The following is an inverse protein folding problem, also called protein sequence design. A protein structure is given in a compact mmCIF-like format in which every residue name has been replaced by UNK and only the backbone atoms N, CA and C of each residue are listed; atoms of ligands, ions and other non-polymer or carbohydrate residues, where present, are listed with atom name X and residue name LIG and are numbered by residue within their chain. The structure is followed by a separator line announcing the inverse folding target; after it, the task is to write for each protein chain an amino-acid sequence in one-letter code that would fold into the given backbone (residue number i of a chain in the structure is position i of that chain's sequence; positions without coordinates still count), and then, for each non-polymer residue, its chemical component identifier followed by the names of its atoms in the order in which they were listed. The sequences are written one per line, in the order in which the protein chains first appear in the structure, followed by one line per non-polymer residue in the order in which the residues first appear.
data_IF_099109916604
#
_entry.id   IF_099109916604
#
_cell.length_a   1.000
_cell.length_b   1.000
_cell.length_c   1.000
_cell.angle_alpha   90.00
_cell.angle_beta   90.00
_cell.angle_gamma   90.00
#
_symmetry.space_group_name_H-M   'P 1'
#
loop_
_entity.id
_entity.type
_entity.pdbx_description
1 polymer ?
#
# COMPACT_ATOMS: atom_id res chain seq x y z
N UNK A 1 10.85 22.69 2.97
CA UNK A 1 10.75 21.98 1.96
C UNK A 1 9.79 20.90 2.36
N UNK A 2 8.70 20.76 1.55
CA UNK A 2 7.55 20.03 1.13
C UNK A 2 7.99 19.19 0.08
N UNK A 3 8.31 17.87 0.37
CA UNK A 3 9.25 17.14 -0.68
C UNK A 3 7.89 17.09 -2.30
N UNK A 4 8.41 16.66 -3.23
CA UNK A 4 7.82 16.85 -4.74
C UNK A 4 7.03 15.59 -4.48
N UNK A 5 6.11 15.53 -5.20
CA UNK A 5 5.03 14.08 -4.88
C UNK A 5 5.21 13.14 -5.63
N UNK A 6 6.43 13.15 -6.50
CA UNK A 6 7.22 12.20 -7.10
C UNK A 6 8.18 10.84 -6.93
N UNK A 7 8.88 11.71 -5.44
CA UNK A 7 9.81 10.90 -5.31
C UNK A 7 9.22 9.42 -4.12
N UNK A 8 8.44 10.13 -3.53
CA UNK A 8 7.67 9.36 -2.17
C UNK A 8 7.62 8.07 -2.87
N UNK A 9 6.90 7.38 -3.78
CA UNK A 9 6.52 6.16 -4.46
C UNK A 9 7.23 5.78 -5.66
N UNK A 10 8.15 4.78 -5.03
CA UNK A 10 8.52 4.18 -6.85
C UNK A 10 8.22 3.10 -7.26
N UNK A 11 8.55 2.87 -8.08
CA UNK A 11 7.80 1.02 -8.85
C UNK A 11 8.98 0.81 -9.87
N UNK A 12 9.60 -0.50 -9.18
CA UNK A 12 10.25 -1.06 -9.66
C UNK A 12 10.04 -2.80 -10.23
N UNK A 13 9.57 -3.15 -11.13
CA UNK A 13 9.00 -4.50 -11.61
C UNK A 13 7.36 -4.78 -11.13
N UNK A 14 7.24 -5.12 -9.93
CA UNK A 14 6.03 -6.02 -8.73
C UNK A 14 6.60 -5.23 -7.38
N UNK A 15 7.41 -4.28 -7.30
CA UNK A 15 7.30 -3.59 -5.97
C UNK A 15 7.16 -2.26 -5.90
N UNK A 16 6.51 -1.95 -5.24
CA UNK A 16 6.02 -0.16 -4.57
C UNK A 16 6.96 0.18 -3.26
N UNK A 17 7.59 1.02 -3.16
CA UNK A 17 8.23 1.55 -2.55
C UNK A 17 7.46 3.01 -1.93
N UNK A 18 7.01 3.13 -0.56
CA UNK A 18 7.20 4.57 -0.34
C UNK A 18 7.86 4.88 0.93
N UNK A 19 8.76 5.89 0.30
CA UNK A 19 9.86 6.54 1.57
C UNK A 19 9.21 7.80 2.16
N UNK A 20 9.75 7.87 3.32
CA UNK A 20 9.50 8.83 4.15
C UNK A 20 10.73 9.88 4.27
N UNK A 21 11.24 10.35 3.27
CA UNK A 21 11.89 11.16 3.24
C UNK A 21 12.64 12.27 4.39
N UNK A 22 11.70 12.28 5.50
CA UNK A 22 11.90 13.11 6.90
C UNK A 22 12.73 12.41 7.69
N UNK A 23 13.32 10.83 7.18
CA UNK A 23 13.67 10.27 7.94
C UNK A 23 14.37 9.16 7.71
N UNK A 24 15.99 8.59 8.80
CA UNK A 24 16.50 7.91 8.16
C UNK A 24 16.31 6.21 7.95
N UNK A 25 16.30 5.35 7.36
CA UNK A 25 15.45 3.88 7.93
C UNK A 25 16.59 2.92 8.94
N UNK A 26 16.00 2.29 9.59
CA UNK A 26 16.69 1.99 10.61
C UNK A 26 16.84 0.68 10.13
N UNK A 27 16.67 -0.72 11.45
CA UNK A 27 17.02 -2.25 11.03
C UNK A 27 15.63 -2.59 11.04
N UNK A 28 15.22 -2.34 11.90
CA UNK A 28 14.16 -2.75 12.61
C UNK A 28 12.84 -2.63 11.25
N UNK A 29 11.98 -3.97 11.14
CA UNK A 29 10.92 -4.15 10.35
C UNK A 29 9.76 -5.05 10.58
N UNK A 30 8.57 -5.30 10.31
CA UNK A 30 7.43 -6.14 10.03
C UNK A 30 6.97 -6.27 9.15
N UNK A 31 6.56 -7.10 9.00
CA UNK A 31 5.66 -7.89 7.79
C UNK A 31 4.70 -8.50 7.73
N UNK A 32 3.10 -8.27 7.11
CA UNK A 32 2.31 -9.05 6.78
C UNK A 32 2.38 -9.43 5.49
N UNK A 33 1.82 -11.04 5.10
CA UNK A 33 1.37 -11.38 4.07
C UNK A 33 -0.03 -11.73 4.10
N UNK A 34 -0.62 -11.36 3.22
CA UNK A 34 -2.46 -11.00 3.04
C UNK A 34 -2.91 -12.24 2.42
N UNK A 35 -1.53 -13.05 2.04
CA UNK A 35 -2.60 -14.48 1.81
C UNK A 35 -2.48 -15.32 2.81
N UNK A 36 -2.08 -15.09 3.75
CA UNK A 36 -2.17 -16.36 5.15
C UNK A 36 -3.01 -15.68 6.28
N UNK A 37 -3.85 -14.63 5.76
CA UNK A 37 -4.98 -13.75 7.10
C UNK A 37 -5.91 -14.59 7.02
N UNK A 38 -6.22 -15.42 6.46
CA UNK A 38 -7.63 -15.90 5.78
C UNK A 38 -8.74 -15.64 5.59
N UNK A 39 -8.32 -14.37 4.71
CA UNK A 39 -9.29 -13.42 4.18
C UNK A 39 -10.05 -14.02 3.32
N UNK A 40 -11.49 -14.02 2.94
CA UNK A 40 -12.46 -14.73 2.21
C UNK A 40 -12.22 -14.30 0.70
N UNK A 41 -12.46 -14.80 -0.15
CA UNK A 41 -12.13 -14.73 -1.25
C UNK A 41 -13.62 -13.77 -2.14
N UNK A 42 -13.24 -12.99 -3.05
CA UNK A 42 -14.10 -11.65 -3.33
C UNK A 42 -14.75 -11.19 -2.07
N UNK A 43 -14.34 -10.29 -0.44
CA UNK A 43 -14.88 -9.54 -0.10
C UNK A 43 -14.06 -8.55 0.08
N UNK A 44 -14.70 -7.27 1.13
CA UNK A 44 -14.13 -6.33 0.97
C UNK A 44 -13.17 -6.70 2.52
N UNK A 45 -12.39 -6.04 2.26
CA UNK A 45 -10.97 -6.05 3.27
C UNK A 45 -11.26 -4.58 4.18
N UNK A 46 -11.76 -4.38 5.16
CA UNK A 46 -11.68 -2.82 5.90
C UNK A 46 -10.26 -3.08 7.14
N UNK A 47 -9.65 -3.95 7.61
CA UNK A 47 -8.22 -3.85 8.11
C UNK A 47 -7.43 -4.93 8.32
N UNK A 48 -6.51 -5.09 8.88
CA UNK A 48 -5.16 -6.31 8.95
C UNK A 48 -4.67 -5.93 10.18
N UNK A 49 -3.97 -6.63 10.67
CA UNK A 49 -3.42 -6.75 11.80
C UNK A 49 -1.86 -6.88 11.26
N UNK A 50 -0.25 -6.01 11.69
CA UNK A 50 0.45 -6.70 11.61
C UNK A 50 1.31 -7.56 12.79
N UNK A 51 2.00 -8.69 12.67
CA UNK A 51 2.78 -9.24 13.99
C UNK A 51 3.21 -8.40 15.36
N UNK A 52 3.67 -6.83 14.98
CA UNK A 52 3.94 -5.91 15.89
C UNK A 52 2.87 -4.76 16.61
N UNK A 53 1.59 -5.32 16.53
CA UNK A 53 0.09 -4.72 16.71
C UNK A 53 -0.05 -3.28 15.45
N UNK A 54 1.25 -3.13 14.45
CA UNK A 54 0.69 -2.04 13.39
C UNK A 54 -0.86 -2.71 13.03
N UNK A 55 -1.82 -1.69 12.91
CA UNK A 55 -2.90 -1.49 11.48
C UNK A 55 -2.44 -0.97 10.41
N UNK A 56 -3.26 -1.74 9.56
CA UNK A 56 -3.58 -1.57 8.07
C UNK A 56 -5.10 -1.28 7.76
N UNK A 57 -5.79 -0.04 7.73
CA UNK A 57 -6.99 0.34 7.17
C UNK A 57 -6.95 0.43 5.45
N UNK A 58 -7.66 -0.29 5.05
CA UNK A 58 -7.92 -0.57 3.59
C UNK A 58 -9.64 0.46 3.22
N UNK A 59 -9.54 1.62 2.75
CA UNK A 59 -10.70 3.00 2.17
C UNK A 59 -11.21 3.01 1.36
N UNK A 60 -11.89 2.84 0.81
CA UNK A 60 -13.04 2.99 -0.11
C UNK A 60 -12.27 4.44 -1.20
N UNK A 61 -11.70 5.46 0.40
CA UNK A 61 -11.79 6.83 -0.08
C UNK A 61 -12.44 7.82 -1.22
N UNK A 62 -12.27 7.78 -2.21
CA UNK A 62 -12.82 8.30 -3.37
C UNK A 62 -13.03 7.70 -4.37
N UNK A 63 -12.94 6.37 -4.43
CA UNK A 63 -13.00 5.56 -5.16
C UNK A 63 -14.62 4.62 -5.47
N UNK A 64 -14.89 3.79 -6.54
CA UNK A 64 -16.02 3.40 -6.72
C UNK A 64 -15.83 2.06 -5.96
N UNK A 65 -15.45 0.90 -5.84
CA UNK A 65 -15.43 0.01 -5.25
C UNK A 65 -14.06 0.16 -4.07
N UNK A 66 -14.83 -0.96 -3.20
CA UNK A 66 -14.31 -1.20 -1.98
C UNK A 66 -12.74 -1.81 -2.28
N UNK A 67 -11.74 -1.45 -1.30
CA UNK A 67 -10.46 -2.89 -1.08
C UNK A 67 -11.01 -4.33 -1.27
N UNK A 68 -10.68 -5.23 -2.15
CA UNK A 68 -11.16 -6.67 -1.84
C UNK A 68 -10.31 -7.90 -2.34
N UNK A 69 -10.27 -8.41 -1.46
CA UNK A 69 -9.65 -10.15 -1.39
C UNK A 69 -9.90 -11.02 -2.17
N UNK A 70 -8.82 -11.14 -3.13
CA UNK A 70 -8.97 -12.20 -4.21
C UNK A 70 -7.68 -13.89 -4.17
N UNK A 71 -8.50 -14.64 -3.66
CA UNK A 71 -7.74 -16.01 -4.06
C UNK A 71 -6.88 -16.33 -4.84
N UNK A 72 -7.11 -15.78 -6.25
CA UNK A 72 -6.47 -15.72 -7.48
C UNK A 72 -5.25 -14.63 -7.54
N UNK A 73 -5.30 -13.42 -7.02
CA UNK A 73 -4.14 -12.74 -6.79
C UNK A 73 -3.53 -12.67 -6.04
N UNK A 74 -3.96 -13.72 -4.97
CA UNK A 74 -3.01 -13.47 -3.05
C UNK A 74 -3.16 -12.68 -2.43
N UNK A 75 -3.61 -11.74 -2.65
CA UNK A 75 -3.97 -10.37 -2.13
C UNK A 75 -4.98 -9.57 -2.48
N UNK A 76 -5.12 -8.49 -2.17
CA UNK A 76 -6.34 -7.25 -1.68
C UNK A 76 -5.92 -6.21 -3.27
N UNK A 77 -7.23 -6.53 -3.69
CA UNK A 77 -7.07 -5.27 -5.14
C UNK A 77 -7.50 -3.87 -4.37
N UNK A 78 -6.94 -3.03 -4.81
CA UNK A 78 -7.32 -1.23 -4.25
C UNK A 78 -7.31 -0.64 -5.53
N UNK A 79 -7.99 -0.15 -5.75
CA UNK A 79 -8.22 0.15 -6.66
C UNK A 79 -7.98 1.67 -6.73
N UNK A 80 -8.89 2.53 -8.25
CA UNK A 80 -8.29 3.84 -8.09
C UNK A 80 -9.19 4.84 -6.90
N UNK A 81 -8.23 5.43 -6.60
CA UNK A 81 -8.64 6.47 -5.25
C UNK A 81 -8.98 5.92 -3.77
N UNK A 82 -8.89 4.48 -4.24
CA UNK A 82 -8.56 4.10 -2.50
C UNK A 82 -7.26 4.23 -2.24
N UNK A 83 -7.41 4.04 -0.35
CA UNK A 83 -6.71 3.94 0.34
C UNK A 83 -6.30 2.89 1.17
N UNK A 84 -4.70 3.65 1.64
CA UNK A 84 -4.23 2.43 2.64
C UNK A 84 -3.50 3.34 3.86
N UNK A 85 -4.29 3.36 4.69
CA UNK A 85 -4.03 3.82 6.27
C UNK A 85 -3.29 3.08 6.88
N UNK A 86 -1.97 3.19 7.47
CA UNK A 86 -0.91 2.97 8.42
C UNK A 86 -1.26 3.64 9.59
N UNK A 87 -1.35 2.68 10.70
CA UNK A 87 -1.15 3.61 12.06
C UNK A 87 -0.14 1.88 12.45
N UNK A 88 1.25 2.61 12.68
CA UNK A 88 2.57 2.24 12.72
C UNK A 88 2.95 2.25 14.52
N UNK A 89 3.25 1.21 15.21
CA UNK A 89 3.65 1.39 16.71
C UNK A 89 4.91 2.65 16.64
N UNK A 90 5.50 2.22 15.69
CA UNK A 90 6.96 3.19 15.62
C UNK A 90 6.92 4.45 13.95
N UNK A 91 7.94 5.33 14.35
CA UNK A 91 7.77 6.13 12.90
C UNK A 91 8.30 5.89 11.74
N UNK A 92 7.66 5.52 10.78
CA UNK A 92 7.84 4.98 9.20
C UNK A 92 9.09 5.56 8.58
N UNK A 93 9.77 4.62 8.05
CA UNK A 93 11.02 5.34 7.05
C UNK A 93 10.60 4.99 5.72
N UNK A 94 10.41 3.62 5.49
CA UNK A 94 9.99 2.93 4.32
C UNK A 94 8.62 2.07 4.21
N UNK A 95 7.60 1.81 3.68
CA UNK A 95 7.09 0.96 3.46
C UNK A 95 7.27 0.06 1.64
N UNK A 96 7.34 -1.00 1.83
CA UNK A 96 7.20 -1.69 0.29
C UNK A 96 6.21 -2.80 0.46
N UNK A 97 5.44 -2.60 -0.89
CA UNK A 97 4.71 -3.81 -1.40
C UNK A 97 5.27 -4.61 -2.54
N UNK A 98 4.78 -5.67 -1.91
CA UNK A 98 5.43 -7.09 -3.14
C UNK A 98 3.41 -7.16 -4.14
N UNK A 99 3.33 -6.86 -5.34
CA UNK A 99 2.35 -7.07 -5.94
C UNK A 99 2.14 -8.09 -6.57
N UNK A 100 0.92 -8.79 -7.57
CA UNK A 100 0.87 -9.23 -8.17
C UNK A 100 0.95 -8.66 -9.09
N UNK A 101 1.29 -10.17 -10.19
CA UNK A 101 1.33 -10.05 -11.90
C UNK A 101 1.06 -10.93 -12.77
N UNK A 102 0.35 -10.66 -13.45
CA UNK A 102 -0.48 -11.49 -14.65
C UNK A 102 -0.32 -11.51 -16.19
N UNK A 103 0.35 -11.90 -16.87
CA UNK A 103 1.34 -12.30 -17.93
C UNK A 103 2.51 -10.81 -17.85
N UNK A 104 2.24 -10.33 -18.56
CA UNK A 104 3.62 -9.27 -18.57
C UNK A 104 2.49 -8.41 -17.89
N UNK A 105 1.64 -8.15 -17.17
CA UNK A 105 1.27 -6.78 -16.25
C UNK A 105 1.86 -7.12 -14.89
N UNK A 106 2.30 -5.85 -14.38
CA UNK A 106 2.36 -5.72 -12.51
C UNK A 106 1.36 -4.93 -12.33
N UNK A 107 0.60 -5.20 -11.75
CA UNK A 107 -0.22 -4.77 -10.50
C UNK A 107 0.44 -3.86 -9.67
N UNK A 108 0.62 -2.53 -9.67
CA UNK A 108 1.80 -1.76 -8.99
C UNK A 108 0.82 -0.78 -8.69
N UNK A 109 -0.50 -0.06 -8.65
CA UNK A 109 -1.29 0.96 -8.74
C UNK A 109 -1.09 1.68 -10.02
N UNK A 110 -1.40 3.07 -9.87
CA UNK A 110 -1.21 4.29 -10.42
C UNK A 110 0.24 5.01 -10.41
N UNK A 111 0.70 5.59 -11.79
CA UNK A 111 2.07 5.83 -11.60
C UNK A 111 2.09 7.19 -11.05
N UNK A 112 0.74 7.70 -10.46
CA UNK A 112 0.84 9.03 -9.74
C UNK A 112 0.16 8.77 -8.27
N UNK A 113 0.09 7.97 -8.13
CA UNK A 113 -0.36 7.81 -6.62
C UNK A 113 0.71 8.36 -5.59
N UNK A 114 0.15 8.83 -4.22
CA UNK A 114 0.47 9.55 -3.84
C UNK A 114 0.77 9.06 -2.15
N UNK A 115 1.70 9.53 -1.57
CA UNK A 115 1.93 9.08 0.11
C UNK A 115 2.59 10.22 1.18
N UNK A 116 1.70 9.96 2.03
CA UNK A 116 1.93 11.36 2.76
C UNK A 116 2.37 10.36 4.37
N UNK A 117 3.01 11.05 4.89
CA UNK A 117 3.60 10.30 6.20
C UNK A 117 3.44 11.27 7.17
N UNK A 118 2.83 11.12 8.50
CA UNK A 118 2.38 11.89 9.61
C UNK A 118 2.77 11.35 10.64
N UNK A 119 3.77 11.57 11.63
CA UNK A 119 3.96 10.71 13.01
C UNK A 119 4.39 9.17 12.68
N UNK A 120 3.87 8.48 13.13
CA UNK A 120 4.33 6.84 13.34
C UNK A 120 3.07 6.47 11.79
N UNK A 121 2.09 7.46 11.69
CA UNK A 121 1.45 7.16 10.28
C UNK A 121 1.68 7.07 9.10
N UNK A 122 1.03 6.23 7.96
CA UNK A 122 1.21 6.82 6.51
C UNK A 122 -0.22 6.54 5.55
N UNK A 123 -0.48 7.58 5.20
CA UNK A 123 -1.70 7.21 4.10
C UNK A 123 -0.96 7.05 2.18
N UNK A 124 -1.08 6.09 1.82
CA UNK A 124 -1.02 5.63 0.24
C UNK A 124 -2.58 5.85 -0.08
N UNK A 125 -2.74 6.74 -1.31
CA UNK A 125 -3.83 6.53 -2.13
C UNK A 125 -3.54 6.09 -3.65
N UNK A 126 -3.68 5.04 -4.22
CA UNK A 126 -3.51 4.62 -5.77
C UNK A 126 -4.57 5.82 -6.69
N UNK A 127 -3.91 7.02 -6.58
CA UNK A 127 -4.54 8.44 -7.19
C UNK A 127 -3.86 8.31 -8.60
N UNK A 128 -4.70 8.69 -9.60
CA UNK A 128 -4.55 9.10 -11.01
C UNK A 128 -5.55 10.55 -11.51
N UNK A 129 -4.91 11.66 -11.22
CA UNK A 129 -5.90 12.63 -11.48
C UNK A 129 -6.26 12.85 -13.13
N UNK A 130 -5.49 12.05 -13.79
CA UNK A 130 -6.07 11.91 -15.79
C UNK A 130 -7.23 11.08 -15.78
N UNK A 131 -7.16 10.21 -14.58
CA UNK A 131 -8.34 8.91 -14.94
C UNK A 131 -9.89 9.36 -14.37
N UNK A 132 -10.43 9.35 -14.97
CA UNK A 132 -12.25 10.03 -14.66
C UNK A 132 -13.11 8.51 -14.21
N UNK A 133 -12.42 7.39 -14.91
CA UNK A 133 -12.81 6.17 -13.91
C UNK A 133 -11.79 5.00 -14.43
N UNK A 134 -11.85 3.83 -13.67
CA UNK A 134 -10.70 2.73 -14.25
C UNK A 134 -9.38 2.89 -13.44
N UNK A 135 -8.35 2.99 -14.09
CA UNK A 135 -6.75 3.48 -14.06
C UNK A 135 -6.27 1.77 -13.31
N UNK A 136 -5.19 1.75 -12.81
CA UNK A 136 -4.25 0.75 -12.74
C UNK A 136 -4.40 0.26 -10.80
N UNK A 137 -4.92 -1.12 -11.28
CA UNK A 137 -5.18 -1.80 -9.72
C UNK A 137 -3.56 -1.84 -9.02
N UNK A 138 -3.94 -1.44 -7.64
CA UNK A 138 -2.58 -1.75 -6.68
C UNK A 138 -3.21 -3.29 -6.66
N UNK A 139 -2.67 -4.13 -6.65
CA UNK A 139 -2.90 -6.05 -6.39
C UNK A 139 -1.80 -6.13 -4.94
N UNK A 140 -1.49 -5.57 -4.07
CA UNK A 140 -0.99 -6.28 -2.57
C UNK A 140 -1.16 -7.59 -1.84
N UNK A 141 -0.30 -8.00 -2.47
CA UNK A 141 0.12 -9.35 -1.71
C UNK A 141 0.76 -9.26 -0.29
N UNK A 142 2.24 -8.74 -0.11
CA UNK A 142 2.97 -8.52 0.84
C UNK A 142 3.05 -7.15 1.55
N UNK A 143 3.22 -7.01 2.25
CA UNK A 143 3.42 -5.70 3.16
C UNK A 143 4.62 -5.48 3.87
N UNK A 144 5.53 -4.77 3.83
CA UNK A 144 6.94 -4.62 4.65
C UNK A 144 6.79 -3.46 5.03
N UNK A 145 7.03 -3.06 6.40
CA UNK A 145 7.52 -1.65 7.00
C UNK A 145 8.75 -1.77 7.52
N UNK A 146 9.54 -1.16 7.14
CA UNK A 146 10.83 -0.44 7.71
C UNK A 146 10.58 0.71 8.90
N UNK A 147 11.20 0.93 10.25
CA UNK A 147 11.08 1.95 10.75
C UNK A 147 12.19 2.83 10.84
N UNK A 148 12.12 3.97 11.46
CA UNK A 148 13.27 4.87 11.21
C UNK A 148 13.99 4.77 12.62
N UNK A 149 15.43 5.19 12.75
CA UNK A 149 16.65 4.92 13.97
C UNK A 149 16.21 5.87 14.84
#
# INVERSE_FOLDING_TARGET
DTPATGEAVTINGTTVTLTNTATTAGTETTTVDLNTLGLKNAKAVTEVSFPDGTKLTFGKGNGTNTPTFYDKTKGVRVYLDNTLTFSASKKIAKIVFTCDKYGSTSYVGNTAATVTFSGNSAIYTNSDPSAEKGGVQLRVQTITITYAK
#
